data_IF_654236396328
#
_entry.id   IF_654236396328
#
_cell.length_a   1.000
_cell.length_b   1.000
_cell.length_c   1.000
_cell.angle_alpha   90.00
_cell.angle_beta   90.00
_cell.angle_gamma   90.00
#
_symmetry.space_group_name_H-M   'P 1'
#
loop_
_entity.id
_entity.type
_entity.pdbx_description
1 polymer ?
#
# COMPACT_ATOMS: atom_id res chain seq x y z
N UNK A 1 25.26 33.89 -64.24
CA UNK A 1 24.77 32.38 -63.72
C UNK A 1 24.95 32.08 -62.57
N UNK A 2 24.83 32.52 -61.30
CA UNK A 2 25.51 31.46 -60.05
C UNK A 2 24.20 30.91 -59.61
N UNK A 3 24.71 29.80 -59.35
CA UNK A 3 23.87 28.60 -58.57
C UNK A 3 24.55 29.01 -57.42
N UNK A 4 23.60 29.41 -56.36
CA UNK A 4 23.38 28.98 -54.66
C UNK A 4 23.03 27.64 -54.49
N UNK A 5 23.97 27.12 -53.76
CA UNK A 5 23.45 25.64 -52.86
C UNK A 5 22.57 26.12 -51.66
N UNK A 6 21.57 25.56 -51.58
CA UNK A 6 20.56 25.33 -50.27
C UNK A 6 21.47 24.83 -48.92
N UNK A 7 21.91 25.21 -48.05
CA UNK A 7 22.23 24.49 -46.59
C UNK A 7 21.07 23.67 -46.43
N UNK A 8 20.69 22.41 -46.27
CA UNK A 8 19.74 21.75 -45.39
C UNK A 8 20.25 21.92 -43.80
N UNK A 9 19.61 22.78 -43.31
CA UNK A 9 19.71 22.73 -41.83
C UNK A 9 19.32 21.16 -40.92
N UNK A 10 19.97 20.03 -40.87
CA UNK A 10 19.65 19.10 -40.21
C UNK A 10 19.57 19.09 -38.56
N UNK A 11 18.15 19.37 -38.17
CA UNK A 11 17.79 19.83 -36.92
C UNK A 11 17.78 18.21 -35.92
N UNK A 12 18.70 18.39 -35.46
CA UNK A 12 19.17 17.27 -34.01
C UNK A 12 18.13 17.38 -33.15
N UNK A 13 17.51 16.33 -33.48
CA UNK A 13 15.62 16.06 -32.34
C UNK A 13 17.20 15.39 -31.37
N UNK A 14 17.77 16.09 -30.45
CA UNK A 14 18.17 15.56 -29.14
C UNK A 14 17.22 14.91 -28.18
N UNK A 15 17.05 14.05 -28.05
CA UNK A 15 15.56 12.91 -27.11
C UNK A 15 16.71 13.26 -25.84
N UNK A 16 15.93 14.00 -24.96
CA UNK A 16 15.67 14.23 -23.81
C UNK A 16 15.58 12.67 -23.39
N UNK A 17 15.94 11.91 -23.46
CA UNK A 17 16.20 10.60 -22.46
C UNK A 17 16.35 10.89 -20.90
N UNK A 18 15.61 11.26 -20.49
CA UNK A 18 15.58 11.65 -19.02
C UNK A 18 15.61 9.98 -18.45
N UNK A 19 17.00 9.80 -17.92
CA UNK A 19 17.06 8.26 -16.89
C UNK A 19 15.71 8.88 -15.63
N UNK A 20 14.73 7.90 -16.61
CA UNK A 20 14.03 7.57 -15.19
C UNK A 20 15.12 6.96 -14.29
N UNK A 21 15.25 8.19 -13.34
CA UNK A 21 15.60 7.66 -11.91
C UNK A 21 14.93 6.75 -10.77
N UNK A 22 15.52 5.46 -11.15
CA UNK A 22 14.96 4.64 -11.13
C UNK A 22 15.20 5.11 -9.31
N UNK A 23 14.43 5.05 -8.87
CA UNK A 23 14.19 5.43 -7.06
C UNK A 23 14.45 3.98 -6.56
N UNK A 24 15.99 4.33 -6.17
CA UNK A 24 16.74 2.64 -5.65
C UNK A 24 15.61 2.68 -4.68
N UNK A 25 14.58 1.93 -4.10
CA UNK A 25 14.09 1.02 -3.35
C UNK A 25 15.23 0.96 -2.36
N UNK A 26 15.29 2.07 -1.71
CA UNK A 26 16.88 1.84 -0.41
C UNK A 26 15.91 0.31 0.28
N UNK A 27 16.97 -0.64 -0.07
CA UNK A 27 16.71 -2.23 0.44
C UNK A 27 16.01 -2.01 2.49
N UNK A 28 15.00 -2.53 2.69
CA UNK A 28 14.52 -2.50 3.82
C UNK A 28 14.82 -3.60 4.29
N UNK A 29 16.12 -4.81 5.04
CA UNK A 29 16.33 -5.58 5.17
C UNK A 29 15.32 -6.05 6.42
N UNK A 30 14.82 -5.49 7.29
CA UNK A 30 14.02 -5.16 8.42
C UNK A 30 12.56 -5.30 8.16
N UNK A 31 12.20 -4.43 7.09
CA UNK A 31 10.85 -4.74 6.24
C UNK A 31 10.77 -6.28 5.54
N UNK A 32 11.53 -6.43 5.00
CA UNK A 32 12.31 -7.70 4.56
C UNK A 32 11.56 -9.35 5.41
N UNK A 33 12.32 -8.86 6.11
CA UNK A 33 12.81 -10.32 7.53
C UNK A 33 11.08 -10.43 8.13
N UNK A 34 10.66 -8.88 8.15
CA UNK A 34 8.85 -8.90 9.02
C UNK A 34 8.09 -9.60 8.01
N UNK A 35 8.27 -9.47 6.78
CA UNK A 35 7.45 -9.63 5.71
C UNK A 35 7.52 -11.72 5.71
N UNK A 36 9.02 -12.07 5.85
CA UNK A 36 9.51 -13.22 5.57
C UNK A 36 8.79 -14.03 6.66
N UNK A 37 9.02 -13.44 8.23
CA UNK A 37 8.75 -14.17 9.45
C UNK A 37 6.98 -13.62 9.60
N UNK A 38 6.33 -13.35 9.41
CA UNK A 38 4.73 -13.02 9.62
C UNK A 38 4.28 -14.24 9.51
N UNK A 39 3.55 -15.32 9.41
CA UNK A 39 2.42 -15.97 8.79
C UNK A 39 1.50 -15.81 8.60
N UNK A 40 0.39 -16.35 7.67
CA UNK A 40 -0.92 -15.45 7.69
C UNK A 40 -1.42 -15.56 9.05
N UNK A 41 -1.25 -16.65 10.05
CA UNK A 41 -2.24 -15.90 11.19
C UNK A 41 -1.45 -15.14 11.80
N UNK A 42 -0.42 -14.75 11.94
CA UNK A 42 0.06 -13.41 11.84
C UNK A 42 -0.57 -11.94 11.58
N UNK A 43 -0.72 -11.96 10.57
CA UNK A 43 -1.27 -10.82 9.79
C UNK A 43 -2.84 -11.10 10.09
N UNK A 44 -3.43 -12.37 10.44
CA UNK A 44 -5.05 -12.07 10.59
C UNK A 44 -4.90 -11.90 12.45
N UNK A 45 -3.93 -11.78 13.02
CA UNK A 45 -3.80 -10.91 14.46
C UNK A 45 -3.57 -9.57 14.33
N UNK A 46 -3.04 -9.44 13.31
CA UNK A 46 -2.92 -7.96 13.08
C UNK A 46 -4.08 -6.96 12.42
N UNK A 47 -4.74 -7.57 11.42
CA UNK A 47 -5.95 -7.16 10.89
C UNK A 47 -6.78 -7.31 12.39
N UNK A 48 -7.31 -8.21 12.80
CA UNK A 48 -7.78 -7.79 14.03
C UNK A 48 -7.84 -6.73 15.26
N UNK A 49 -6.38 -6.70 15.31
CA UNK A 49 -5.88 -5.32 16.09
C UNK A 49 -6.08 -3.68 15.37
N UNK A 50 -6.14 -3.91 13.84
CA UNK A 50 -6.21 -2.59 12.92
C UNK A 50 -7.71 -2.45 12.82
N UNK A 51 -8.63 -3.38 13.49
CA UNK A 51 -10.47 -3.43 13.16
C UNK A 51 -10.52 -3.20 13.97
N UNK A 52 -9.71 -3.24 15.67
CA UNK A 52 -10.26 -3.15 16.67
C UNK A 52 -9.84 -1.66 16.86
N UNK A 53 -8.82 -0.74 16.86
CA UNK A 53 -8.27 0.39 16.69
C UNK A 53 -9.34 1.35 15.75
N UNK A 54 -9.75 0.66 14.45
CA UNK A 54 -10.24 1.83 13.69
C UNK A 54 -12.32 1.79 13.84
N UNK A 55 -12.91 0.70 14.77
CA UNK A 55 -14.02 0.65 15.53
C UNK A 55 -13.65 1.69 16.69
N UNK A 56 -13.02 1.84 16.93
CA UNK A 56 -13.05 3.46 18.29
C UNK A 56 -13.34 4.76 16.92
N UNK A 57 -13.51 5.27 15.78
CA UNK A 57 -13.45 5.81 15.07
C UNK A 57 -14.89 6.19 14.96
N UNK A 58 -14.83 7.43 15.67
CA UNK A 58 -16.21 8.41 15.17
C UNK A 58 -16.75 8.19 14.10
N UNK A 59 -15.89 7.73 12.95
CA UNK A 59 -16.96 7.65 11.23
C UNK A 59 -17.73 6.16 11.38
N UNK A 60 -17.14 4.94 12.47
CA UNK A 60 -17.76 4.07 12.42
C UNK A 60 -18.38 3.37 13.59
N UNK A 61 -18.02 3.75 14.76
CA UNK A 61 -17.84 2.99 15.89
C UNK A 61 -19.91 3.10 16.06
N UNK A 62 -20.46 3.50 15.04
CA UNK A 62 -21.74 3.70 15.79
C UNK A 62 -22.59 2.19 14.57
N UNK A 63 -21.60 1.96 13.50
CA UNK A 63 -21.74 0.65 13.21
C UNK A 63 -21.21 -0.55 13.58
N UNK A 64 -20.32 -0.57 14.54
CA UNK A 64 -19.10 -1.67 14.88
C UNK A 64 -19.28 -1.99 16.43
N UNK A 65 -20.39 -3.01 16.97
CA UNK A 65 -20.20 -3.15 18.54
C UNK A 65 -19.30 -4.22 19.03
N UNK A 66 -17.65 -3.52 18.88
CA UNK A 66 -16.66 -4.63 19.79
C UNK A 66 -16.82 -4.43 20.94
N UNK A 67 -16.78 -5.49 22.12
CA UNK A 67 -16.48 -4.84 23.62
C UNK A 67 -15.06 -4.82 24.10
N UNK A 68 -14.63 -4.11 24.98
CA UNK A 68 -13.59 -4.10 25.22
C UNK A 68 -12.60 -5.09 26.01
N UNK A 69 -13.19 -6.06 26.19
CA UNK A 69 -12.17 -7.32 26.40
C UNK A 69 -11.83 -7.80 25.17
N UNK A 70 -12.55 -7.89 23.93
CA UNK A 70 -12.26 -8.26 22.78
C UNK A 70 -11.04 -6.82 22.29
N UNK A 71 -11.12 -5.90 22.31
CA UNK A 71 -10.22 -4.53 21.91
C UNK A 71 -8.80 -4.90 22.42
N UNK A 72 -9.08 -5.16 24.23
CA UNK A 72 -7.93 -5.57 25.01
C UNK A 72 -7.34 -6.90 24.19
N UNK A 73 -7.67 -7.69 24.15
CA UNK A 73 -7.03 -9.54 23.94
C UNK A 73 -6.45 -8.96 22.54
N UNK A 74 -7.02 -8.30 21.32
CA UNK A 74 -6.79 -7.63 19.95
C UNK A 74 -5.48 -6.86 20.36
N UNK A 75 -5.07 -6.10 21.27
CA UNK A 75 -4.28 -5.18 21.29
C UNK A 75 -2.72 -6.17 22.05
N UNK A 76 -3.28 -6.67 22.95
CA UNK A 76 -2.41 -7.78 23.62
C UNK A 76 -1.36 -8.84 22.71
N UNK A 77 -2.59 -9.69 21.86
CA UNK A 77 -1.81 -10.20 20.58
C UNK A 77 -1.40 -9.65 19.91
N UNK A 78 -1.28 -8.30 19.28
CA UNK A 78 -0.98 -7.61 18.38
C UNK A 78 0.59 -7.12 19.19
N UNK A 79 0.97 -6.37 20.13
CA UNK A 79 1.57 -6.50 21.45
C UNK A 79 2.45 -7.73 21.45
N UNK A 80 2.12 -9.05 21.36
CA UNK A 80 3.28 -10.29 21.90
C UNK A 80 3.47 -10.66 20.25
N UNK A 81 3.00 -10.89 18.93
CA UNK A 81 3.62 -10.69 17.48
C UNK A 81 4.91 -9.49 17.42
N UNK A 82 4.18 -8.54 17.93
CA UNK A 82 5.22 -7.58 17.50
C UNK A 82 6.62 -7.53 18.15
N UNK A 83 6.52 -7.94 19.68
CA UNK A 83 7.71 -7.88 20.55
C UNK A 83 8.30 -9.34 19.91
N UNK A 84 7.70 -10.45 19.55
CA UNK A 84 8.12 -11.52 19.05
C UNK A 84 9.15 -11.46 17.66
N UNK A 85 8.66 -10.84 16.66
CA UNK A 85 9.05 -10.19 15.54
C UNK A 85 10.38 -9.20 15.81
N UNK A 86 10.44 -8.22 16.69
CA UNK A 86 11.22 -7.66 17.17
C UNK A 86 12.48 -8.02 17.65
N UNK A 87 12.47 -8.73 18.49
CA UNK A 87 13.33 -9.25 19.60
C UNK A 87 13.77 -10.80 19.75
N UNK A 88 13.22 -10.94 18.58
CA UNK A 88 13.67 -12.93 18.48
C UNK A 88 13.93 -12.95 16.55
N UNK A 89 12.83 -13.06 15.70
CA UNK A 89 13.00 -13.67 14.68
C UNK A 89 13.53 -12.45 13.71
N UNK A 90 13.68 -11.27 13.69
CA UNK A 90 14.56 -10.06 13.22
C UNK A 90 14.92 -8.93 13.82
N UNK A 91 15.84 -9.89 15.18
CA UNK A 91 16.67 -9.02 15.93
C UNK A 91 17.76 -8.04 15.21
N UNK A 92 18.47 -8.96 14.68
CA UNK A 92 19.57 -8.45 14.07
C UNK A 92 19.52 -7.50 12.70
N UNK A 93 18.22 -7.38 12.22
CA UNK A 93 17.96 -6.55 11.03
C UNK A 93 17.12 -5.01 11.97
N UNK A 94 16.39 -5.77 12.98
CA UNK A 94 16.06 -4.30 13.53
C UNK A 94 16.61 -3.39 14.26
N UNK A 95 17.78 -3.87 14.94
CA UNK A 95 19.41 -3.61 15.36
C UNK A 95 19.90 -2.82 14.64
N UNK A 96 20.36 -3.17 13.27
CA UNK A 96 20.65 -2.45 12.40
C UNK A 96 19.96 -1.15 11.89
N UNK A 97 18.43 -1.58 11.26
CA UNK A 97 17.99 -0.52 11.32
C UNK A 97 17.58 0.64 12.48
N UNK A 98 17.46 0.58 13.81
CA UNK A 98 17.62 1.38 14.68
C UNK A 98 18.47 2.28 14.98
N UNK A 99 19.94 1.56 14.88
CA UNK A 99 21.21 2.11 14.47
C UNK A 99 21.40 3.71 13.66
N UNK A 100 21.22 2.95 12.37
CA UNK A 100 20.66 4.03 11.38
C UNK A 100 19.72 5.27 11.49
N UNK A 101 18.74 4.70 11.98
CA UNK A 101 17.51 5.59 12.06
C UNK A 101 16.55 4.91 12.78
N UNK A 102 16.02 5.66 13.62
CA UNK A 102 15.10 5.46 14.89
C UNK A 102 13.70 5.35 14.36
N UNK A 103 13.52 6.41 13.65
CA UNK A 103 11.88 6.36 12.89
C UNK A 103 11.72 5.17 12.16
N UNK A 104 12.95 4.59 11.51
CA UNK A 104 12.74 3.63 10.10
C UNK A 104 11.87 2.67 10.42
N UNK A 105 11.99 2.37 12.07
CA UNK A 105 10.92 0.76 12.58
C UNK A 105 9.36 1.06 12.23
N UNK A 106 8.89 2.11 12.57
CA UNK A 106 7.42 2.83 11.31
C UNK A 106 7.47 2.46 10.12
N UNK A 107 8.44 2.99 9.57
CA UNK A 107 7.97 2.69 8.01
C UNK A 107 8.69 1.05 7.89
N UNK A 108 8.86 0.55 8.10
CA UNK A 108 8.99 -1.12 8.11
C UNK A 108 7.81 -2.09 8.60
N UNK A 109 7.29 -1.39 9.66
CA UNK A 109 6.02 -1.77 10.43
C UNK A 109 5.07 -1.42 9.27
N UNK A 110 4.94 -0.31 8.42
CA UNK A 110 3.79 0.74 7.38
C UNK A 110 4.02 -0.81 6.23
N UNK A 111 5.11 -1.27 5.98
CA UNK A 111 5.04 -1.92 4.91
C UNK A 111 4.56 -3.39 5.51
N UNK A 112 4.73 -3.76 6.76
CA UNK A 112 4.23 -5.15 7.20
C UNK A 112 2.66 -4.44 7.21
N UNK A 113 1.78 -3.54 7.68
CA UNK A 113 0.16 -3.59 7.37
C UNK A 113 0.09 -2.79 6.07
N UNK A 114 0.68 -2.62 5.17
CA UNK A 114 -0.17 -2.62 3.81
C UNK A 114 0.45 -4.32 3.56
N UNK A 115 0.78 -5.08 3.66
CA UNK A 115 1.33 -6.60 3.07
C UNK A 115 -0.47 -7.32 3.73
N UNK A 116 -0.64 -6.73 5.24
CA UNK A 116 -1.96 -7.07 5.29
C UNK A 116 -3.09 -7.09 4.78
N UNK A 117 -2.85 -5.66 4.58
CA UNK A 117 -3.55 -5.24 3.89
C UNK A 117 -4.35 -5.77 2.39
N UNK A 118 -3.12 -5.81 1.77
CA UNK A 118 -3.37 -6.55 0.70
C UNK A 118 -4.15 -8.22 0.45
N UNK A 119 -3.82 -8.62 1.40
CA UNK A 119 -4.10 -10.29 2.11
C UNK A 119 -5.26 -10.01 2.15
N UNK A 120 -5.74 -8.85 2.89
CA UNK A 120 -7.34 -8.75 3.22
C UNK A 120 -8.07 -8.50 1.50
N UNK A 121 -7.52 -7.58 1.01
CA UNK A 121 -7.65 -7.01 -0.68
C UNK A 121 -8.09 -8.18 -1.44
N UNK A 122 -7.70 -9.54 -1.02
CA UNK A 122 -7.52 -10.62 -1.47
C UNK A 122 -8.85 -11.63 -1.26
N UNK A 123 -9.58 -11.49 -0.41
CA UNK A 123 -10.49 -12.02 0.48
C UNK A 123 -11.95 -12.02 -0.55
N UNK A 124 -12.13 -12.80 -0.93
CA UNK A 124 -13.29 -12.96 -1.72
C UNK A 124 -14.42 -12.28 -1.37
N UNK A 125 -14.89 -12.38 -0.06
CA UNK A 125 -16.02 -11.33 0.52
C UNK A 125 -15.76 -10.39 0.74
N UNK A 126 -14.17 -9.61 0.94
CA UNK A 126 -14.07 -8.46 0.79
C UNK A 126 -14.62 -7.84 -0.45
N UNK A 127 -13.52 -8.57 -1.50
CA UNK A 127 -13.63 -7.82 -2.68
C UNK A 127 -14.94 -8.17 -2.96
N UNK A 128 -16.16 -9.28 -2.87
CA UNK A 128 -17.21 -9.54 -3.16
C UNK A 128 -18.22 -7.67 -2.29
N UNK A 129 -17.99 -7.43 -1.50
CA UNK A 129 -18.76 -6.51 -0.48
C UNK A 129 -18.49 -5.04 -1.10
N UNK A 130 -16.71 -4.93 -1.78
CA UNK A 130 -15.92 -3.59 -2.20
C UNK A 130 -16.72 -3.93 -3.48
N UNK A 131 -17.01 -4.65 -4.45
CA UNK A 131 -17.96 -4.85 -5.91
C UNK A 131 -19.11 -4.37 -5.68
N UNK A 132 -19.62 -5.04 -4.50
CA UNK A 132 -21.23 -4.48 -3.97
C UNK A 132 -21.25 -2.81 -4.24
N UNK A 133 -20.63 -2.47 -4.08
CA UNK A 133 -20.92 -0.73 -4.27
C UNK A 133 -21.49 0.36 -5.72
N UNK A 134 -20.77 -1.08 -6.80
CA UNK A 134 -21.50 -0.72 -8.30
C UNK A 134 -22.67 -0.51 -8.27
N UNK A 135 -23.60 -1.29 -6.91
CA UNK A 135 -24.92 -1.75 -7.75
C UNK A 135 -25.58 -0.12 -7.03
N UNK A 136 -24.85 0.53 -6.52
CA UNK A 136 -25.39 1.80 -5.94
C UNK A 136 -24.91 3.19 -6.47
N UNK A 137 -23.63 2.82 -7.74
CA UNK A 137 -23.32 3.67 -8.40
C UNK A 137 -23.88 4.19 -9.71
N UNK A 138 -23.99 5.27 -9.90
CA UNK A 138 -25.18 5.68 -11.53
C UNK A 138 -23.53 5.60 -12.25
N UNK A 139 -23.69 4.23 -12.88
CA UNK A 139 -22.83 3.98 -13.98
C UNK A 139 -23.45 4.91 -15.66
N UNK A 140 -24.52 5.10 -15.53
CA UNK A 140 -25.10 6.10 -16.86
C UNK A 140 -24.52 7.93 -16.77
N UNK A 141 -24.74 8.33 -15.63
CA UNK A 141 -23.81 9.32 -15.62
C UNK A 141 -22.04 9.35 -15.47
N UNK A 142 -22.12 8.46 -14.86
CA UNK A 142 -19.93 8.25 -15.28
C UNK A 142 -20.02 8.05 -16.56
N UNK A 143 -20.92 7.43 -17.66
CA UNK A 143 -20.50 6.87 -18.81
C UNK A 143 -20.75 8.14 -19.63
N UNK A 144 -21.62 9.05 -19.31
CA UNK A 144 -21.97 10.01 -19.93
C UNK A 144 -20.61 11.09 -19.74
N UNK A 145 -20.37 11.73 -18.65
CA UNK A 145 -18.93 12.00 -18.29
C UNK A 145 -17.86 11.98 -19.16
N UNK A 146 -17.30 10.21 -19.54
CA UNK A 146 -16.80 9.79 -19.76
C UNK A 146 -16.47 9.83 -21.80
N UNK A 147 -17.78 9.73 -22.01
CA UNK A 147 -18.25 10.52 -23.50
C UNK A 147 -18.14 11.76 -23.97
N UNK A 148 -18.23 12.82 -22.89
CA UNK A 148 -18.04 14.14 -22.69
C UNK A 148 -16.72 14.40 -23.27
N UNK A 149 -15.88 13.54 -22.18
CA UNK A 149 -14.23 13.61 -22.03
C UNK A 149 -13.48 13.15 -23.41
N UNK A 150 -13.99 12.49 -24.10
CA UNK A 150 -13.79 12.01 -25.35
C UNK A 150 -13.12 10.82 -25.38
N UNK A 151 -13.58 10.00 -24.00
CA UNK A 151 -13.30 8.47 -23.80
C UNK A 151 -14.60 7.66 -24.35
N UNK A 152 -14.34 6.75 -25.44
CA UNK A 152 -15.72 5.73 -26.02
C UNK A 152 -15.05 4.71 -24.72
N UNK A 153 -16.40 4.62 -23.84
CA UNK A 153 -16.68 2.76 -23.07
C UNK A 153 -16.21 1.55 -24.66
N UNK A 154 -15.43 0.94 -24.52
CA UNK A 154 -15.00 -0.29 -25.38
C UNK A 154 -14.55 0.01 -26.92
N UNK A 155 -13.43 -0.10 -26.67
CA UNK A 155 -12.06 -0.63 -28.07
C UNK A 155 -11.61 -1.55 -27.69
#
# INVERSE_FOLDING_TARGET
MTIRPLLAAAAAFASFLAPAAAQAQTRDPFGECLRARTSRADRDVLIRWVYAAVSQSAAVRDMVKLDEGRRVQASQQAGQLITRLVTRDCRVEAMERIKRDPGAIQNSFTALGRAALMDLAQDPNVVGTLAGVLQYTDMGSITMMLMEGGLRPGN
#
